data_IF_882210065176
#
_entry.id   IF_882210065176
#
_cell.length_a   1.000
_cell.length_b   1.000
_cell.length_c   1.000
_cell.angle_alpha   90.00
_cell.angle_beta   90.00
_cell.angle_gamma   90.00
#
_symmetry.space_group_name_H-M   'P 1'
#
loop_
_entity.id
_entity.type
_entity.pdbx_description
1 polymer ?
#
# COMPACT_ATOMS: atom_id res chain seq x y z
N UNK A 1 -2.10 -47.06 -11.62
CA UNK A 1 -1.26 -46.20 -10.56
C UNK A 1 -0.81 -44.86 -10.64
N UNK A 2 -1.80 -43.81 -10.86
CA UNK A 2 -1.44 -42.38 -10.73
C UNK A 2 -1.41 -41.63 -9.57
N UNK A 3 -0.35 -41.20 -9.66
CA UNK A 3 0.46 -40.42 -8.79
C UNK A 3 -0.41 -38.94 -8.91
N UNK A 4 -0.46 -38.36 -7.01
CA UNK A 4 -1.01 -37.35 -7.45
C UNK A 4 -0.43 -35.90 -6.75
N UNK A 5 -0.28 -35.03 -8.06
CA UNK A 5 0.09 -33.61 -8.35
C UNK A 5 -0.14 -32.49 -6.73
N UNK A 6 0.94 -32.30 -6.20
CA UNK A 6 1.15 -31.36 -5.20
C UNK A 6 1.01 -29.99 -5.21
N UNK A 7 0.12 -29.21 -4.98
CA UNK A 7 -0.04 -27.95 -4.41
C UNK A 7 -1.31 -26.99 -5.06
N UNK A 8 -2.18 -27.22 -5.09
CA UNK A 8 -3.16 -26.02 -5.14
C UNK A 8 -3.38 -25.52 -3.72
N UNK A 9 -2.91 -24.47 -3.52
CA UNK A 9 -3.15 -23.68 -2.56
C UNK A 9 -4.69 -22.81 -2.62
N UNK A 10 -5.10 -22.91 -1.02
CA UNK A 10 -6.67 -22.67 -1.47
C UNK A 10 -6.93 -21.73 -1.58
N UNK A 11 -7.63 -20.49 -2.39
CA UNK A 11 -7.89 -19.11 -3.03
C UNK A 11 -9.22 -19.03 -2.78
N UNK A 12 -9.22 -17.77 -1.40
CA UNK A 12 -9.93 -17.46 -0.51
C UNK A 12 -11.34 -17.14 -1.35
N UNK A 13 -12.30 -17.31 -0.91
CA UNK A 13 -13.89 -17.15 -1.93
C UNK A 13 -13.50 -15.09 -2.13
N UNK A 14 -13.54 -15.39 -3.82
CA UNK A 14 -13.67 -14.26 -4.13
C UNK A 14 -15.16 -13.58 -4.34
N UNK A 15 -15.41 -12.72 -3.87
CA UNK A 15 -17.09 -11.45 -3.79
C UNK A 15 -17.72 -12.41 -5.60
N UNK A 16 -19.35 -12.92 -5.35
CA UNK A 16 -19.50 -13.46 -7.04
C UNK A 16 -19.45 -12.44 -8.15
N UNK A 17 -19.27 -12.58 -9.35
CA UNK A 17 -18.99 -12.61 -10.66
C UNK A 17 -18.33 -11.08 -10.72
N UNK A 18 -16.93 -10.98 -10.65
CA UNK A 18 -16.19 -10.40 -11.30
C UNK A 18 -14.74 -10.98 -11.67
N UNK A 19 -14.26 -10.58 -12.77
CA UNK A 19 -12.84 -11.46 -12.50
C UNK A 19 -11.76 -10.96 -11.82
N UNK A 20 -10.83 -11.88 -11.44
CA UNK A 20 -9.82 -11.28 -10.22
C UNK A 20 -9.04 -10.29 -10.66
N UNK A 21 -8.27 -9.42 -9.83
CA UNK A 21 -7.85 -8.48 -10.13
C UNK A 21 -6.29 -8.83 -10.94
N UNK A 22 -5.83 -10.23 -10.58
CA UNK A 22 -4.74 -10.99 -11.20
C UNK A 22 -4.86 -11.20 -12.73
N UNK A 23 -6.06 -11.56 -12.85
CA UNK A 23 -6.38 -12.05 -14.29
C UNK A 23 -6.58 -10.80 -15.13
N UNK A 24 -6.93 -9.63 -14.71
CA UNK A 24 -6.94 -8.54 -15.30
C UNK A 24 -5.68 -7.87 -15.25
N UNK A 25 -4.90 -7.91 -14.60
CA UNK A 25 -3.43 -7.68 -14.54
C UNK A 25 -2.35 -8.21 -15.44
N UNK A 26 -2.92 -9.84 -15.76
CA UNK A 26 -2.62 -10.61 -16.65
C UNK A 26 -3.01 -10.17 -18.40
N UNK A 27 -3.86 -9.89 -18.01
CA UNK A 27 -4.65 -9.45 -19.49
C UNK A 27 -4.13 -8.24 -20.19
N UNK A 28 -4.00 -7.01 -19.39
CA UNK A 28 -3.15 -5.74 -19.53
C UNK A 28 -1.68 -6.18 -19.88
N UNK A 29 -0.86 -7.04 -19.42
CA UNK A 29 0.18 -7.50 -19.31
C UNK A 29 0.50 -7.88 -21.07
N UNK A 30 -0.35 -8.31 -21.30
CA UNK A 30 -0.81 -8.87 -22.93
C UNK A 30 -1.40 -8.06 -23.65
N UNK A 31 -1.42 -6.77 -23.70
CA UNK A 31 -1.22 -5.52 -23.91
C UNK A 31 -2.92 -5.22 -24.36
N UNK A 32 -4.35 -5.88 -23.36
CA UNK A 32 -5.44 -5.67 -23.47
C UNK A 32 -5.70 -4.32 -22.33
N UNK A 33 -5.55 -2.97 -23.15
CA UNK A 33 -5.93 -1.62 -22.57
C UNK A 33 -7.25 -1.77 -21.20
N UNK A 34 -8.16 -2.80 -22.32
CA UNK A 34 -9.47 -2.32 -21.34
C UNK A 34 -9.62 -3.57 -20.03
N UNK A 35 -8.37 -4.03 -19.79
CA UNK A 35 -8.40 -4.54 -18.65
C UNK A 35 -7.74 -3.81 -17.42
N UNK A 36 -7.52 -2.86 -17.70
CA UNK A 36 -6.59 -1.87 -17.13
C UNK A 36 -7.56 -0.74 -16.60
N UNK A 37 -8.08 -0.45 -17.27
CA UNK A 37 -9.55 0.35 -17.13
C UNK A 37 -10.65 -0.12 -16.32
N UNK A 38 -10.93 -1.40 -15.67
CA UNK A 38 -11.77 -2.48 -15.29
C UNK A 38 -10.87 -2.38 -13.64
N UNK A 39 -9.52 -2.20 -13.16
CA UNK A 39 -8.86 -2.08 -12.57
C UNK A 39 -9.16 -0.56 -11.79
N UNK A 40 -8.75 0.33 -12.90
CA UNK A 40 -9.14 1.49 -12.36
C UNK A 40 -10.15 1.78 -11.63
N UNK A 41 -11.40 1.69 -12.61
CA UNK A 41 -13.11 1.40 -11.97
C UNK A 41 -13.17 1.09 -10.53
N UNK A 42 -12.65 -0.17 -10.86
CA UNK A 42 -12.89 -0.81 -9.43
C UNK A 42 -11.54 0.12 -7.92
N UNK A 43 -10.82 0.27 -8.34
CA UNK A 43 -10.05 0.52 -7.32
C UNK A 43 -9.79 2.49 -6.85
N UNK A 44 -10.57 3.06 -7.85
CA UNK A 44 -9.99 4.13 -8.43
C UNK A 44 -10.45 5.17 -7.15
N UNK A 45 -12.13 4.98 -6.59
CA UNK A 45 -12.65 6.10 -5.78
C UNK A 45 -12.35 5.03 -4.35
N UNK A 46 -11.62 3.90 -4.14
CA UNK A 46 -10.95 3.92 -2.87
C UNK A 46 -9.58 4.37 -2.63
N UNK A 47 -8.76 4.92 -3.36
CA UNK A 47 -7.72 5.54 -3.62
C UNK A 47 -7.58 6.86 -3.61
N UNK A 48 -9.00 7.48 -4.20
CA UNK A 48 -9.00 8.84 -3.97
C UNK A 48 -9.82 9.05 -2.41
N UNK A 49 -10.71 8.41 -2.41
CA UNK A 49 -11.34 8.85 -0.57
C UNK A 49 -10.23 8.92 0.62
N UNK A 50 -8.83 7.90 -0.04
CA UNK A 50 -7.30 7.56 0.66
C UNK A 50 -7.12 9.06 0.99
N UNK A 51 -6.47 9.51 -0.58
CA UNK A 51 -5.93 10.94 -0.56
C UNK A 51 -6.55 12.18 -0.29
N UNK A 52 -7.80 11.94 -0.16
CA UNK A 52 -8.73 13.03 0.17
C UNK A 52 -8.49 13.14 1.87
N UNK A 53 -8.56 12.44 2.52
CA UNK A 53 -8.23 11.98 4.05
C UNK A 53 -6.97 12.42 4.50
N UNK A 54 -5.95 12.15 3.22
CA UNK A 54 -4.39 12.28 3.63
C UNK A 54 -4.18 13.80 3.19
N UNK A 55 -4.84 14.73 2.14
CA UNK A 55 -4.50 15.83 1.83
C UNK A 55 -5.17 16.94 2.48
N UNK A 56 -6.29 16.63 2.63
CA UNK A 56 -7.47 16.93 3.15
C UNK A 56 -8.19 18.35 2.08
N UNK A 57 -7.44 18.22 0.80
CA UNK A 57 -8.22 18.55 -0.73
C UNK A 57 -8.51 17.35 -1.80
N UNK A 58 -9.90 17.84 -1.83
CA UNK A 58 -10.08 17.04 -3.42
C UNK A 58 -9.86 16.97 -4.66
N UNK A 59 -9.18 18.24 -5.11
CA UNK A 59 -8.51 18.28 -6.63
C UNK A 59 -7.22 18.19 -6.23
N UNK A 60 -6.34 18.23 -5.24
CA UNK A 60 -4.98 17.48 -5.19
C UNK A 60 -5.18 15.82 -5.19
N UNK A 61 -6.22 15.77 -4.20
CA UNK A 61 -6.10 14.37 -3.81
C UNK A 61 -6.55 13.60 -5.18
N UNK A 62 -7.23 14.03 -6.47
CA UNK A 62 -7.87 13.69 -7.60
C UNK A 62 -6.36 13.72 -8.30
N UNK A 63 -6.19 14.42 -8.65
CA UNK A 63 -4.35 14.52 -9.25
C UNK A 63 -3.34 13.38 -9.08
N UNK A 64 -3.10 13.44 -7.54
CA UNK A 64 -2.61 12.23 -7.31
C UNK A 64 -2.91 10.87 -7.28
N UNK A 65 -4.63 10.92 -7.63
CA UNK A 65 -4.72 9.85 -7.84
C UNK A 65 -4.64 8.86 -9.52
N UNK A 66 -4.81 9.87 -9.99
CA UNK A 66 -4.81 9.95 -11.64
C UNK A 66 -3.42 9.41 -11.60
N UNK A 67 -2.28 10.29 -10.65
CA UNK A 67 -0.35 9.91 -11.14
C UNK A 67 -0.38 8.68 -10.77
N UNK A 68 -1.10 8.27 -9.32
CA UNK A 68 -1.08 6.58 -8.79
C UNK A 68 -1.40 5.72 -9.92
N UNK A 69 -2.29 5.94 -10.40
CA UNK A 69 -2.57 4.92 -11.72
C UNK A 69 -2.07 4.56 -12.96
N UNK A 70 -1.62 6.61 -13.62
CA UNK A 70 -0.24 6.20 -14.62
C UNK A 70 0.94 5.48 -13.91
N UNK A 71 1.28 5.51 -13.13
CA UNK A 71 2.46 5.20 -12.29
C UNK A 71 2.15 3.78 -12.21
N UNK A 72 1.27 3.12 -11.85
CA UNK A 72 0.84 1.68 -11.84
C UNK A 72 0.92 1.54 -13.23
N UNK A 73 -0.24 1.72 -14.21
CA UNK A 73 0.04 1.21 -15.43
C UNK A 73 1.29 1.27 -16.23
N UNK A 74 2.29 2.20 -15.68
CA UNK A 74 4.14 1.90 -16.02
C UNK A 74 4.88 0.90 -15.93
N UNK A 75 4.24 0.30 -14.79
CA UNK A 75 5.41 -0.40 -14.15
C UNK A 75 4.68 -1.80 -14.03
N UNK A 76 2.97 -2.06 -13.98
CA UNK A 76 2.88 -3.45 -13.71
C UNK A 76 3.27 -4.63 -14.46
N UNK A 77 3.64 -4.26 -15.50
CA UNK A 77 4.68 -5.14 -16.86
C UNK A 77 6.28 -5.71 -16.12
N UNK A 78 6.87 -5.12 -15.17
CA UNK A 78 7.55 -5.15 -14.39
C UNK A 78 7.57 -5.31 -13.11
N UNK A 79 6.45 -5.74 -12.47
CA UNK A 79 6.18 -6.30 -11.94
C UNK A 79 5.78 -7.45 -11.09
N UNK A 80 6.18 -8.70 -10.16
CA UNK A 80 5.66 -9.78 -10.52
C UNK A 80 4.59 -10.11 -9.94
N UNK A 81 4.43 -11.54 -8.91
CA UNK A 81 3.02 -11.76 -8.60
C UNK A 81 2.21 -10.04 -7.60
N UNK A 82 1.02 -9.56 -8.15
CA UNK A 82 0.41 -8.70 -7.36
C UNK A 82 -0.57 -8.44 -7.08
N UNK A 83 -0.64 -7.97 -5.50
CA UNK A 83 -1.79 -7.52 -5.64
C UNK A 83 -2.63 -5.77 -5.91
N UNK A 84 -2.90 -5.93 -6.90
CA UNK A 84 -2.84 -4.41 -7.35
C UNK A 84 -3.56 -3.62 -6.77
N UNK A 85 -4.61 -3.68 -5.67
CA UNK A 85 -5.05 -3.25 -4.97
C UNK A 85 -4.46 -2.60 -3.58
N UNK A 86 -3.46 -3.34 -3.07
CA UNK A 86 -2.38 -3.03 -2.07
C UNK A 86 -1.19 -2.21 -2.34
N UNK A 87 -1.09 -2.56 -3.83
CA UNK A 87 0.36 -1.94 -4.55
C UNK A 87 -0.15 0.06 -5.13
N UNK A 88 -1.72 -0.14 -5.52
CA UNK A 88 -1.56 1.19 -6.16
C UNK A 88 -2.43 1.70 -4.93
N UNK A 89 -2.59 1.60 -4.27
CA UNK A 89 -2.85 2.29 -2.56
C UNK A 89 -1.41 2.47 -1.97
N UNK A 90 -0.51 1.84 -2.29
CA UNK A 90 0.39 2.11 -1.52
C UNK A 90 1.21 3.09 -2.91
N UNK A 91 1.18 3.18 -3.74
CA UNK A 91 1.59 4.32 -4.83
C UNK A 91 0.90 5.52 -4.30
N UNK A 92 -0.28 5.99 -4.30
CA UNK A 92 -0.81 6.83 -3.74
C UNK A 92 -0.59 7.53 -2.42
N UNK A 93 -0.52 6.75 -1.68
CA UNK A 93 -0.16 7.22 -0.38
C UNK A 93 1.17 7.61 -0.40
N UNK A 94 1.83 7.14 -1.20
CA UNK A 94 3.46 7.61 -1.08
C UNK A 94 3.62 9.29 -1.92
N UNK A 95 2.52 9.16 -2.63
CA UNK A 95 2.70 10.16 -3.32
C UNK A 95 1.98 11.27 -2.77
N UNK A 96 0.56 11.51 -1.99
CA UNK A 96 0.09 12.24 -0.94
C UNK A 96 1.20 12.23 0.60
N UNK A 97 2.18 11.22 0.86
CA UNK A 97 3.12 11.95 1.63
C UNK A 97 4.21 13.08 1.41
N UNK A 98 4.56 12.23 0.29
CA UNK A 98 5.61 13.46 -0.88
C UNK A 98 5.30 14.69 -1.14
N UNK A 99 3.83 14.81 -1.37
CA UNK A 99 3.15 16.09 -1.67
C UNK A 99 2.94 16.80 -0.40
N UNK A 100 2.65 16.28 1.06
CA UNK A 100 2.72 17.10 2.34
C UNK A 100 4.15 16.95 2.50
N UNK A 101 5.26 16.84 1.99
CA UNK A 101 5.99 16.57 2.44
C UNK A 101 7.11 18.05 1.63
N UNK A 102 6.82 18.35 0.50
CA UNK A 102 6.99 19.25 -0.59
C UNK A 102 6.45 20.31 0.37
N UNK A 103 5.08 20.55 0.46
CA UNK A 103 4.24 21.75 1.38
C UNK A 103 5.03 21.92 2.62
N UNK A 104 5.52 20.99 3.27
CA UNK A 104 6.15 22.30 4.39
C UNK A 104 7.66 22.59 4.61
N UNK A 105 8.35 21.95 2.94
CA UNK A 105 9.59 22.54 3.08
C UNK A 105 9.45 24.19 2.20
N UNK A 106 8.14 24.05 1.74
CA UNK A 106 8.37 25.69 0.68
C UNK A 106 6.80 26.11 1.45
N UNK A 107 6.69 26.70 2.76
CA UNK A 107 5.36 27.76 3.27
C UNK A 107 4.88 28.80 2.28
N UNK A 108 6.10 29.25 0.91
CA UNK A 108 5.49 30.55 0.63
C UNK A 108 4.55 29.89 -0.40
N UNK A 109 4.86 29.12 -0.93
CA UNK A 109 3.80 28.25 -1.96
C UNK A 109 2.27 27.86 -1.20
N UNK A 110 2.29 27.76 0.22
CA UNK A 110 1.27 27.12 0.47
C UNK A 110 -0.16 28.07 1.38
N UNK A 111 0.36 29.09 0.85
CA UNK A 111 -0.65 30.64 0.99
C UNK A 111 -2.39 30.07 0.49
N UNK A 112 -2.06 30.00 -0.38
CA UNK A 112 -3.09 29.39 -1.61
C UNK A 112 -3.57 27.96 -0.73
N UNK A 113 -3.07 27.46 -1.23
CA UNK A 113 -3.14 25.80 -0.08
C UNK A 113 -3.60 25.78 1.02
N UNK A 114 -3.00 26.76 2.11
CA UNK A 114 -3.58 27.11 3.45
C UNK A 114 -5.06 26.86 3.81
N UNK A 115 -5.45 28.02 2.57
CA UNK A 115 -6.46 28.66 2.89
C UNK A 115 -7.72 27.53 2.37
N UNK A 116 -7.60 26.77 1.77
CA UNK A 116 -8.31 25.27 1.43
C UNK A 116 -7.74 23.96 2.06
N UNK A 117 -7.00 24.12 3.39
CA UNK A 117 -6.87 22.86 4.13
C UNK A 117 -7.59 23.24 5.55
N UNK A 118 -9.03 22.73 5.17
CA UNK A 118 -10.04 22.87 6.86
C UNK A 118 -9.26 21.58 6.74
N UNK A 119 -8.41 21.30 8.34
CA UNK A 119 -7.66 20.51 9.11
C UNK A 119 -9.33 19.77 8.96
N UNK A 120 -9.22 18.21 8.31
CA UNK A 120 -10.40 17.14 8.34
C UNK A 120 -9.76 16.90 10.31
N UNK A 121 -10.28 17.56 11.37
CA UNK A 121 -10.83 17.56 12.46
C UNK A 121 -11.80 16.09 12.23
N UNK A 122 -11.04 14.94 11.71
CA UNK A 122 -11.47 13.60 11.98
C UNK A 122 -11.00 13.11 13.45
N UNK A 123 -12.52 13.97 14.34
CA UNK A 123 -13.13 13.08 15.16
C UNK A 123 -13.13 11.61 14.72
N UNK A 124 -12.09 10.75 15.59
CA UNK A 124 -12.85 9.60 14.98
C UNK A 124 -14.29 9.21 15.17
N UNK A 125 -15.31 9.81 13.71
CA UNK A 125 -16.52 9.37 14.07
C UNK A 125 -16.90 7.94 14.45
N UNK A 126 -17.83 7.84 15.67
CA UNK A 126 -18.32 7.07 15.88
C UNK A 126 -19.25 6.27 14.51
N UNK A 127 -18.20 5.98 13.26
CA UNK A 127 -18.91 4.87 12.62
C UNK A 127 -19.18 3.50 13.02
N UNK A 128 -20.57 3.03 13.20
CA UNK A 128 -21.03 1.86 13.98
C UNK A 128 -19.75 0.97 13.41
N UNK A 129 -19.55 0.80 14.67
CA UNK A 129 -18.55 -1.11 15.03
C UNK A 129 -19.03 -1.67 13.59
N UNK A 130 -19.11 -2.05 12.28
CA UNK A 130 -19.12 -2.54 11.47
C UNK A 130 -18.00 -3.60 11.66
N UNK A 131 -18.77 -5.36 11.55
CA UNK A 131 -17.77 -6.65 11.88
C UNK A 131 -16.85 -6.01 10.96
N UNK A 132 -16.30 -5.58 9.72
CA UNK A 132 -14.99 -4.93 8.97
C UNK A 132 -14.10 -4.00 9.71
N UNK A 133 -14.84 -3.31 10.67
CA UNK A 133 -13.33 -2.64 11.27
C UNK A 133 -12.73 -3.52 12.46
N UNK A 134 -13.73 -4.16 13.10
CA UNK A 134 -12.87 -4.75 13.88
C UNK A 134 -12.20 -5.97 13.54
N UNK A 135 -12.32 -6.60 12.20
CA UNK A 135 -11.63 -7.56 11.55
C UNK A 135 -9.93 -6.79 11.38
N UNK A 136 -10.05 -6.10 10.54
CA UNK A 136 -9.21 -4.67 10.63
C UNK A 136 -8.34 -4.05 11.18
N UNK A 137 -9.03 -4.12 13.01
CA UNK A 137 -8.34 -3.99 13.60
C UNK A 137 -7.46 -5.20 14.66
N UNK A 138 -8.04 -6.45 14.66
CA UNK A 138 -7.30 -7.46 14.66
C UNK A 138 -6.54 -7.79 13.80
N UNK A 139 -6.46 -7.69 11.94
CA UNK A 139 -5.26 -7.95 11.45
C UNK A 139 -4.40 -6.80 11.93
N UNK A 140 -4.43 -5.55 12.05
CA UNK A 140 -3.37 -4.42 12.28
C UNK A 140 -2.69 -4.90 13.27
N UNK A 141 -3.07 -5.39 14.41
CA UNK A 141 -2.85 -6.13 15.60
C UNK A 141 -2.02 -7.43 15.29
N UNK A 142 -2.01 -8.01 14.84
CA UNK A 142 -1.44 -9.00 13.91
C UNK A 142 -0.14 -8.97 13.90
N UNK A 143 -0.56 -7.77 12.54
CA UNK A 143 0.74 -7.15 11.69
C UNK A 143 1.57 -6.28 13.10
N UNK A 144 1.36 -5.68 13.83
CA UNK A 144 2.20 -5.05 14.82
C UNK A 144 2.80 -6.12 15.66
N UNK A 145 2.19 -7.36 16.03
CA UNK A 145 2.94 -8.63 16.55
C UNK A 145 3.82 -8.65 16.24
N UNK A 146 3.61 -9.54 14.64
CA UNK A 146 4.78 -9.88 13.50
C UNK A 146 6.01 -8.82 13.63
N UNK A 147 5.67 -7.89 13.48
CA UNK A 147 6.75 -6.61 13.68
C UNK A 147 7.82 -6.40 14.67
N UNK A 148 6.67 -6.75 15.65
CA UNK A 148 7.62 -6.49 17.47
C UNK A 148 8.49 -8.02 17.46
N UNK A 149 8.48 -8.67 16.31
CA UNK A 149 9.41 -9.99 16.52
C UNK A 149 10.44 -9.45 16.17
N UNK A 150 10.29 -8.90 14.75
CA UNK A 150 11.62 -8.76 13.79
C UNK A 150 12.87 -7.51 14.69
N UNK A 151 14.26 -7.63 14.53
CA UNK A 151 15.10 -6.37 14.57
C UNK A 151 14.72 -5.45 14.75
N UNK A 152 14.98 -4.67 15.57
CA UNK A 152 15.16 -2.70 15.70
C UNK A 152 15.16 -2.48 14.36
N UNK A 153 16.13 -3.17 13.90
CA UNK A 153 16.82 -2.12 12.65
C UNK A 153 15.56 -2.77 11.22
N UNK A 154 15.45 -4.14 11.48
CA UNK A 154 14.40 -4.61 10.31
C UNK A 154 13.18 -3.83 10.37
N UNK A 155 12.61 -4.06 11.55
CA UNK A 155 11.26 -3.24 12.04
C UNK A 155 11.26 -1.71 11.42
N UNK A 156 12.10 -1.24 11.98
CA UNK A 156 12.54 0.23 11.76
C UNK A 156 12.55 0.84 10.03
N UNK A 157 13.03 0.08 9.39
CA UNK A 157 13.31 0.14 8.06
C UNK A 157 11.99 -0.29 7.07
N UNK A 158 11.39 -1.08 7.31
CA UNK A 158 10.14 -1.49 6.88
C UNK A 158 8.68 -0.69 7.40
N UNK A 159 8.97 -0.06 8.47
CA UNK A 159 7.84 0.86 8.95
C UNK A 159 8.17 2.29 8.08
N UNK A 160 9.55 3.14 8.14
CA UNK A 160 9.87 3.27 7.33
C UNK A 160 9.33 3.66 5.61
N UNK A 161 9.39 2.36 5.03
CA UNK A 161 9.04 2.21 3.67
C UNK A 161 7.42 1.82 3.54
N UNK A 162 7.13 1.32 4.88
CA UNK A 162 5.62 0.08 4.03
C UNK A 162 4.40 1.48 4.54
N UNK A 163 4.58 1.68 6.17
CA UNK A 163 3.88 2.77 6.41
C UNK A 163 3.89 4.32 6.85
N UNK A 164 5.09 4.65 6.62
CA UNK A 164 5.61 6.53 6.55
C UNK A 164 5.96 6.36 4.97
N UNK A 165 6.18 5.80 3.71
CA UNK A 165 6.09 5.62 2.46
C UNK A 165 7.22 6.29 2.24
N UNK A 166 8.46 6.68 3.32
CA UNK A 166 9.87 7.26 2.80
C UNK A 166 10.55 6.74 1.57
N UNK A 167 11.16 7.25 0.23
CA UNK A 167 12.02 6.91 -0.93
C UNK A 167 13.02 6.54 -0.02
N UNK A 168 13.71 5.65 -0.83
CA UNK A 168 14.94 4.80 -0.01
C UNK A 168 16.15 6.31 0.25
N UNK A 169 16.40 7.37 -0.73
CA UNK A 169 17.22 7.98 -0.06
C UNK A 169 16.53 8.75 1.43
N UNK A 170 15.59 9.31 1.32
CA UNK A 170 14.94 9.58 2.77
C UNK A 170 14.96 8.53 3.43
N UNK A 171 15.20 7.17 3.83
CA UNK A 171 16.10 6.16 4.78
C UNK A 171 17.08 5.78 4.57
N UNK A 172 17.81 6.44 3.59
CA UNK A 172 19.29 6.27 3.83
C UNK A 172 19.46 7.63 4.41
N UNK A 173 18.98 8.68 4.51
CA UNK A 173 19.14 10.05 5.32
C UNK A 173 18.76 9.66 6.84
N UNK A 174 17.96 8.83 6.88
CA UNK A 174 17.14 8.90 8.42
C UNK A 174 17.45 7.66 9.20
N UNK A 175 18.20 6.24 8.59
CA UNK A 175 19.50 5.66 9.03
C UNK A 175 20.48 5.96 8.76
N UNK A 176 21.40 6.71 8.73
CA UNK A 176 22.41 7.43 8.48
C UNK A 176 23.13 5.93 7.58
N UNK A 177 22.69 5.58 6.62
CA UNK A 177 23.48 4.81 5.44
C UNK A 177 23.30 5.03 4.31
N UNK A 178 24.16 4.57 3.26
CA UNK A 178 23.97 4.39 1.92
C UNK A 178 22.34 3.71 1.36
N UNK A 179 22.13 4.15 -0.08
CA UNK A 179 20.67 4.21 -0.96
C UNK A 179 21.12 2.09 -0.63
N UNK A 180 22.49 1.74 -1.06
CA UNK A 180 22.37 0.52 -1.33
C UNK A 180 22.09 -0.25 -0.17
N UNK A 181 22.58 0.13 1.29
CA UNK A 181 22.58 -0.45 2.37
C UNK A 181 20.85 -0.89 2.43
N UNK A 182 20.10 0.05 2.46
CA UNK A 182 18.59 0.29 2.71
C UNK A 182 17.81 -0.69 1.62
N UNK A 183 18.27 -0.90 0.38
CA UNK A 183 18.01 -1.99 -0.33
C UNK A 183 17.86 -3.10 0.41
N UNK A 184 19.60 -3.40 0.04
CA UNK A 184 19.47 -4.70 1.03
C UNK A 184 19.14 -5.36 2.75
N UNK A 185 18.84 -4.04 3.34
CA UNK A 185 18.19 -4.35 4.45
C UNK A 185 16.56 -4.45 4.55
N UNK A 186 15.65 -3.57 3.30
CA UNK A 186 14.65 -4.22 3.04
C UNK A 186 14.44 -5.40 2.63
N UNK A 187 15.09 -5.58 1.63
CA UNK A 187 15.28 -7.18 1.07
C UNK A 187 15.43 -8.19 2.51
N UNK A 188 16.44 -8.15 3.45
CA UNK A 188 16.13 -9.01 4.30
C UNK A 188 15.05 -8.75 5.34
N UNK A 189 15.36 -7.32 5.59
CA UNK A 189 13.63 -7.29 6.38
C UNK A 189 12.70 -8.25 5.80
N UNK A 190 11.98 -8.00 4.77
CA UNK A 190 10.92 -8.44 4.41
C UNK A 190 10.70 -10.15 3.88
N UNK A 191 12.11 -10.55 4.09
CA UNK A 191 12.12 -12.18 4.02
C UNK A 191 11.71 -12.15 5.57
N UNK A 192 12.40 -11.72 6.36
CA UNK A 192 12.13 -12.04 8.36
C UNK A 192 10.52 -11.79 8.35
N UNK A 193 10.39 -10.48 8.05
CA UNK A 193 8.89 -10.66 8.50
C UNK A 193 7.58 -11.59 7.51
N UNK A 194 8.32 -12.46 6.46
CA UNK A 194 7.30 -13.41 6.01
C UNK A 194 7.52 -14.72 6.81
N UNK A 195 8.74 -14.99 7.30
CA UNK A 195 8.95 -15.99 8.25
C UNK A 195 8.57 -16.00 9.13
N UNK A 196 8.49 -14.65 10.23
CA UNK A 196 7.57 -14.89 11.25
C UNK A 196 6.43 -14.45 11.11
N UNK A 197 5.62 -14.16 9.92
CA UNK A 197 4.32 -14.06 9.72
C UNK A 197 3.91 -15.80 9.55
N UNK A 198 4.56 -16.07 8.91
CA UNK A 198 4.00 -17.93 8.71
C UNK A 198 3.90 -18.27 9.36
N UNK A 199 5.25 -18.39 10.61
CA UNK A 199 5.03 -18.93 12.26
C UNK A 199 3.73 -18.39 13.11
N UNK A 200 3.93 -17.24 12.94
CA UNK A 200 2.57 -16.58 13.49
C UNK A 200 0.96 -17.05 13.40
N UNK A 201 0.80 -17.30 11.93
CA UNK A 201 0.06 -17.84 11.13
C UNK A 201 -0.32 -19.79 11.76
N UNK A 202 1.02 -20.23 11.93
CA UNK A 202 0.58 -21.38 12.29
C UNK A 202 0.53 -21.85 13.99
N UNK A 203 0.33 -20.99 14.47
CA UNK A 203 0.65 -20.46 15.70
C UNK A 203 -1.25 -20.29 16.16
N UNK A 204 -2.07 -19.56 15.41
CA UNK A 204 -2.75 -19.43 15.32
C UNK A 204 -4.39 -20.06 15.12
N UNK A 205 -3.37 -21.54 14.28
CA UNK A 205 -4.86 -22.32 14.30
C UNK A 205 -4.70 -23.69 15.36
#
# INVERSE_FOLDING_TARGET
MSTPVPGEVPTAPGLPGGEDDQALVARFRLGEVGAFEELYRRHHAAVQRRLTRLCGNEAIAEELCQEAFLRAAQRITATGDLRFRAWVMRIGTNLGIDHLRALRRHPADSLEAAMAIKPAAGTPGQVADTEQHVERREEARFVASVLNRLSPRHRRVLVLREIEGLDYRSIAERLEVSCSAVETLLFRARGRFREEYARAVALAV
#
